data_IF_755665554730
#
_entry.id   IF_755665554730
#
_cell.length_a   1.000
_cell.length_b   1.000
_cell.length_c   1.000
_cell.angle_alpha   90.00
_cell.angle_beta   90.00
_cell.angle_gamma   90.00
#
_symmetry.space_group_name_H-M   'P 1'
#
loop_
_entity.id
_entity.type
_entity.pdbx_description
1 polymer ?
#
# COMPACT_ATOMS: atom_id res chain seq x y z
N UNK A 1 -6.64 -25.54 20.66
CA UNK A 1 -7.26 -24.00 20.42
C UNK A 1 -6.68 -23.35 20.07
N UNK A 2 -7.25 -22.73 19.38
CA UNK A 2 -7.50 -21.26 18.23
C UNK A 2 -6.81 -20.11 19.25
N UNK A 3 -5.92 -19.05 18.81
CA UNK A 3 -4.98 -18.38 19.72
C UNK A 3 -5.83 -17.51 19.40
N UNK A 4 -6.41 -16.84 20.49
CA UNK A 4 -7.43 -15.42 20.74
C UNK A 4 -6.48 -14.39 19.91
N UNK A 5 -6.85 -14.05 19.18
CA UNK A 5 -6.44 -12.61 17.66
C UNK A 5 -6.30 -11.59 18.90
N UNK A 6 -5.57 -10.85 19.41
CA UNK A 6 -5.67 -9.37 19.97
C UNK A 6 -5.80 -8.33 18.65
N UNK A 7 -7.05 -7.86 18.26
CA UNK A 7 -7.61 -7.02 17.37
C UNK A 7 -6.49 -5.56 17.72
N UNK A 8 -6.25 -5.29 18.91
CA UNK A 8 -6.14 -3.82 19.14
C UNK A 8 -4.35 -3.66 18.91
N UNK A 9 -3.59 -5.11 19.71
CA UNK A 9 -2.55 -5.05 19.05
C UNK A 9 -1.63 -4.92 17.37
N UNK A 10 -3.21 -6.08 16.74
CA UNK A 10 -2.77 -6.25 15.21
C UNK A 10 -3.24 -4.75 14.33
N UNK A 11 -4.13 -3.92 15.06
CA UNK A 11 -4.45 -2.58 14.35
C UNK A 11 -3.00 -1.79 14.54
N UNK A 12 -2.27 -1.99 15.70
CA UNK A 12 -0.98 -1.10 15.77
C UNK A 12 -0.14 -1.30 15.33
N UNK A 13 -0.05 -2.54 14.87
CA UNK A 13 1.34 -3.51 14.07
C UNK A 13 0.71 -2.83 12.53
N UNK A 14 -0.51 -2.95 12.42
CA UNK A 14 -0.77 -2.55 10.38
C UNK A 14 -0.50 -1.05 10.43
N UNK A 15 -0.71 -0.31 11.35
CA UNK A 15 -0.38 1.11 11.90
C UNK A 15 1.40 1.44 11.05
N UNK A 16 2.11 0.98 12.06
CA UNK A 16 3.73 0.85 12.34
C UNK A 16 4.13 0.41 11.05
N UNK A 17 3.47 -0.81 10.08
CA UNK A 17 3.80 -1.01 8.83
C UNK A 17 3.39 0.46 7.67
N UNK A 18 2.11 0.45 7.72
CA UNK A 18 1.86 1.45 6.45
C UNK A 18 2.84 2.79 6.85
N UNK A 19 3.22 3.19 7.88
CA UNK A 19 3.88 4.43 7.80
C UNK A 19 5.56 3.91 7.84
N UNK A 20 6.11 2.50 8.41
CA UNK A 20 7.41 1.93 7.72
C UNK A 20 7.55 1.91 5.60
N UNK A 21 6.55 1.63 5.49
CA UNK A 21 6.18 1.52 4.26
C UNK A 21 6.29 2.42 3.21
N UNK A 22 5.92 3.82 3.65
CA UNK A 22 6.23 5.29 3.09
C UNK A 22 7.75 5.40 2.97
N UNK A 23 8.27 4.76 3.93
CA UNK A 23 10.27 5.59 3.97
C UNK A 23 10.57 4.53 2.58
N UNK A 24 10.61 3.65 2.63
CA UNK A 24 11.63 3.04 1.06
C UNK A 24 11.24 3.15 -0.32
N UNK A 25 9.50 3.43 -0.27
CA UNK A 25 9.00 3.38 -1.37
C UNK A 25 8.68 5.32 -1.53
N UNK A 26 9.10 6.38 -1.56
CA UNK A 26 8.61 7.41 -1.84
C UNK A 26 8.58 8.12 -3.27
N UNK A 27 9.13 7.40 -3.97
CA UNK A 27 9.16 7.65 -5.59
C UNK A 27 7.26 7.10 -5.73
N UNK A 28 7.38 5.71 -5.47
CA UNK A 28 6.07 4.67 -5.81
C UNK A 28 4.78 5.72 -5.03
N UNK A 29 5.07 6.28 -4.06
CA UNK A 29 3.81 7.28 -3.42
C UNK A 29 3.49 8.84 -4.66
N UNK A 30 4.65 9.50 -4.93
CA UNK A 30 4.89 10.59 -6.18
C UNK A 30 3.85 10.23 -7.21
N UNK A 31 4.36 9.06 -7.93
CA UNK A 31 3.85 8.75 -9.10
C UNK A 31 2.21 8.40 -8.80
N UNK A 32 1.92 7.14 -7.63
CA UNK A 32 0.74 7.26 -7.06
C UNK A 32 0.05 8.31 -7.26
N UNK A 33 -0.01 9.71 -6.31
CA UNK A 33 -0.62 10.77 -6.40
C UNK A 33 -0.73 11.28 -7.75
N UNK A 34 0.46 11.36 -8.44
CA UNK A 34 0.44 11.51 -9.62
C UNK A 34 -0.95 10.84 -10.09
N UNK A 35 -1.15 9.69 -10.84
CA UNK A 35 -2.08 9.09 -11.17
C UNK A 35 -3.48 8.72 -10.82
N UNK A 36 -3.43 9.66 -9.32
CA UNK A 36 -4.66 10.11 -9.08
C UNK A 36 -5.30 11.34 -9.80
N UNK A 37 -4.51 11.89 -10.85
CA UNK A 37 -5.44 13.11 -11.48
C UNK A 37 -6.17 12.57 -12.59
N UNK A 38 -5.50 11.46 -13.12
CA UNK A 38 -5.91 11.15 -14.62
C UNK A 38 -6.53 9.44 -14.60
N UNK A 39 -6.72 8.46 -13.25
CA UNK A 39 -7.01 7.44 -13.09
C UNK A 39 -7.64 7.12 -12.12
N UNK A 40 -8.74 6.53 -12.22
CA UNK A 40 -9.78 6.38 -11.09
C UNK A 40 -8.86 5.75 -10.26
N UNK A 41 -9.05 6.05 -9.03
CA UNK A 41 -7.98 5.31 -7.78
C UNK A 41 -6.90 4.87 -7.96
N UNK A 42 -6.12 6.14 -8.78
CA UNK A 42 -4.26 6.08 -9.17
C UNK A 42 -3.84 4.87 -9.94
N UNK A 43 -4.75 3.74 -10.39
CA UNK A 43 -4.50 3.15 -11.29
C UNK A 43 -5.23 2.86 -12.77
N UNK A 44 -4.54 1.67 -13.30
CA UNK A 44 -5.40 1.15 -14.80
C UNK A 44 -6.34 0.11 -14.21
N UNK A 45 -5.99 -0.69 -13.67
CA UNK A 45 -6.94 -1.46 -13.01
C UNK A 45 -7.67 -1.51 -11.68
N UNK A 46 -8.75 -1.24 -11.16
CA UNK A 46 -9.07 -1.28 -9.88
C UNK A 46 -8.86 -2.37 -8.75
N UNK A 47 -8.83 -3.66 -9.07
CA UNK A 47 -7.95 -4.39 -8.21
C UNK A 47 -6.94 -3.92 -8.11
N UNK A 48 -5.61 -3.63 -8.36
CA UNK A 48 -4.68 -3.04 -8.16
C UNK A 48 -4.34 -1.85 -6.81
N UNK A 49 -5.80 -1.48 -6.62
CA UNK A 49 -5.44 -1.13 -5.08
C UNK A 49 -5.71 -1.87 -3.76
N UNK A 50 -6.16 -3.01 -4.33
CA UNK A 50 -6.44 -4.15 -3.27
C UNK A 50 -4.77 -4.72 -3.06
N UNK A 51 -3.49 -4.30 -3.27
CA UNK A 51 -2.55 -5.06 -2.66
C UNK A 51 -2.37 -4.44 -1.40
N UNK A 52 -1.48 -5.20 -1.32
CA UNK A 52 -0.64 -5.04 0.59
C UNK A 52 0.09 -3.82 0.58
N UNK A 53 -0.46 -2.71 1.46
CA UNK A 53 0.24 -1.37 1.75
C UNK A 53 -0.84 -0.53 1.30
N UNK A 54 -0.17 0.60 1.33
CA UNK A 54 -1.13 2.35 1.76
C UNK A 54 -1.01 2.49 0.13
N UNK A 55 -0.47 2.46 -0.56
CA UNK A 55 -0.27 2.50 -2.60
C UNK A 55 0.45 1.46 -3.06
N UNK A 56 0.17 1.00 -4.57
CA UNK A 56 0.95 0.57 -5.44
C UNK A 56 2.31 0.83 -5.72
N UNK A 57 3.20 -0.20 -5.61
CA UNK A 57 4.79 -0.06 -6.11
C UNK A 57 4.33 0.32 -7.73
N UNK A 58 5.12 0.95 -7.86
CA UNK A 58 5.36 1.19 -9.67
C UNK A 58 7.15 1.05 -9.63
N UNK A 59 6.96 -0.19 -10.90
CA UNK A 59 7.76 -1.21 -11.06
C UNK A 59 8.39 -0.69 -12.05
N UNK A 60 9.89 -0.48 -12.42
CA UNK A 60 10.85 0.10 -13.24
C UNK A 60 11.19 -1.17 -14.35
N UNK A 61 11.10 -1.89 -13.88
CA UNK A 61 11.43 -3.55 -14.74
C UNK A 61 11.26 -4.65 -14.33
N UNK A 62 10.83 -5.56 -14.70
CA UNK A 62 10.48 -7.27 -14.24
C UNK A 62 10.95 -8.00 -14.68
N UNK A 63 11.84 -9.07 -14.81
CA UNK A 63 12.45 -9.95 -16.04
C UNK A 63 11.58 -11.63 -15.58
#
# INVERSE_FOLDING_TARGET
>A
MTPTLNRTHLTHLLQQEEQLFHKPHPKSYELYQRARKSLHGGVPMLWMIRWAGSFPVFVKEAK
#
